data_IF_468493469751
#
_entry.id   IF_468493469751
#
_cell.length_a   1.000
_cell.length_b   1.000
_cell.length_c   1.000
_cell.angle_alpha   90.00
_cell.angle_beta   90.00
_cell.angle_gamma   90.00
#
_symmetry.space_group_name_H-M   'P 1'
#
loop_
_entity.id
_entity.type
_entity.pdbx_description
1 polymer ?
#
# COMPACT_ATOMS: atom_id res chain seq x y z
N UNK A 1 18.96 14.98 6.79
CA UNK A 1 18.18 15.05 6.16
C UNK A 1 17.27 13.89 6.21
N UNK A 2 16.05 13.94 6.33
CA UNK A 2 15.22 12.62 6.38
C UNK A 2 14.79 12.32 5.19
N UNK A 3 15.38 10.78 4.41
CA UNK A 3 15.36 10.13 3.18
C UNK A 3 13.78 10.00 2.70
N UNK A 4 13.49 11.19 1.99
CA UNK A 4 12.18 11.41 1.59
C UNK A 4 12.55 10.76 0.14
N UNK A 5 11.21 9.84 -0.46
CA UNK A 5 11.55 8.45 -1.58
C UNK A 5 12.83 7.98 -1.66
N UNK A 6 12.30 6.68 -1.43
CA UNK A 6 12.83 5.24 -2.78
C UNK A 6 11.76 4.42 -2.48
N UNK A 7 10.54 4.67 -1.98
CA UNK A 7 9.58 3.19 -1.91
C UNK A 7 9.51 2.57 -3.13
N UNK A 8 9.53 1.24 -3.08
CA UNK A 8 9.35 0.51 -4.32
C UNK A 8 7.84 0.16 -3.85
N UNK A 9 6.99 0.49 -5.73
CA UNK A 9 6.00 -0.08 -5.58
C UNK A 9 5.91 -1.84 -6.49
N UNK A 10 4.80 -2.45 -5.75
CA UNK A 10 3.05 -2.45 -5.35
C UNK A 10 3.78 -1.94 -3.82
N UNK A 11 3.11 -1.70 -3.10
CA UNK A 11 3.54 -1.77 -1.68
C UNK A 11 1.79 -1.48 -0.88
N UNK A 12 1.95 -2.16 0.27
CA UNK A 12 0.53 -3.15 1.02
C UNK A 12 0.48 -2.23 2.08
N UNK A 13 -0.94 -1.67 2.40
CA UNK A 13 -1.21 -1.20 3.76
C UNK A 13 -1.55 -1.69 4.79
N UNK A 14 -0.43 -2.15 6.10
CA UNK A 14 -0.51 -2.78 6.91
C UNK A 14 -1.12 -2.27 8.09
N UNK A 15 -1.95 -0.71 7.81
CA UNK A 15 -2.60 -0.29 9.18
C UNK A 15 -3.87 -0.54 9.18
N UNK A 16 -4.30 -1.19 7.73
CA UNK A 16 -6.05 -1.37 7.98
C UNK A 16 -5.95 -3.00 8.59
N UNK A 17 -7.20 -3.09 9.73
CA UNK A 17 -7.53 -4.04 10.35
C UNK A 17 -8.08 -4.87 9.80
N UNK A 18 -8.92 -4.41 9.52
CA UNK A 18 -10.53 -5.44 8.79
C UNK A 18 -10.24 -5.43 7.27
N UNK A 19 -9.83 -6.73 6.96
CA UNK A 19 -10.02 -7.06 5.31
C UNK A 19 -10.96 -7.26 4.83
N UNK A 20 -12.27 -6.87 4.22
CA UNK A 20 -13.44 -7.74 3.34
C UNK A 20 -13.51 -7.27 2.23
N UNK A 21 -14.21 -8.05 1.14
CA UNK A 21 -13.96 -7.85 -0.19
C UNK A 21 -14.22 -6.31 -0.77
N UNK A 22 -14.81 -5.62 -0.35
CA UNK A 22 -14.98 -4.09 -0.57
C UNK A 22 -13.57 -3.15 -0.55
N UNK A 23 -13.08 -3.43 0.52
CA UNK A 23 -11.78 -2.53 0.48
C UNK A 23 -10.57 -3.58 0.17
N UNK A 24 -10.37 -4.81 0.11
CA UNK A 24 -9.43 -5.26 -0.29
C UNK A 24 -8.45 -4.68 -1.45
N UNK A 25 -9.48 -3.66 -2.46
CA UNK A 25 -8.31 -3.34 -3.65
C UNK A 25 -7.91 -2.29 -2.87
N UNK A 26 -8.35 -1.07 -2.02
CA UNK A 26 -7.61 -0.32 -1.58
C UNK A 26 -6.53 -0.21 -0.69
N UNK A 27 -6.11 -1.71 -0.34
CA UNK A 27 -5.14 -1.66 0.72
C UNK A 27 -3.40 -2.14 -0.60
N UNK A 28 -3.65 -1.91 -1.13
CA UNK A 28 -2.88 -2.40 -2.47
C UNK A 28 -2.35 -0.77 -3.30
N UNK A 29 -1.30 -0.10 -2.97
CA UNK A 29 -0.79 0.87 -3.96
C UNK A 29 -0.09 0.92 -5.11
N UNK A 30 -0.25 0.79 -6.26
CA UNK A 30 0.44 0.65 -7.51
C UNK A 30 1.18 1.97 -7.74
N UNK A 31 1.10 3.06 -7.49
CA UNK A 31 1.49 4.04 -7.74
C UNK A 31 1.76 5.48 -6.30
N UNK A 32 2.11 6.33 -6.51
CA UNK A 32 2.31 7.20 -5.64
C UNK A 32 1.59 8.03 -5.33
N UNK A 33 0.04 8.00 -6.27
CA UNK A 33 -0.62 9.03 -6.29
C UNK A 33 -2.24 8.66 -5.50
N UNK A 34 -1.92 9.85 -4.56
CA UNK A 34 -3.79 9.86 -4.25
C UNK A 34 -4.74 10.64 -5.08
N UNK A 35 -5.65 9.61 -5.93
CA UNK A 35 -6.57 10.14 -6.90
C UNK A 35 -8.26 10.44 -6.50
N UNK A 36 -8.14 11.26 -5.51
CA UNK A 36 -9.07 11.69 -4.87
C UNK A 36 -8.63 13.23 -4.60
N UNK A 37 -8.85 14.67 -4.49
CA UNK A 37 -8.58 15.52 -4.62
C UNK A 37 -9.02 16.16 -2.72
N UNK A 38 -9.87 15.40 -2.33
CA UNK A 38 -9.97 15.99 -0.82
C UNK A 38 -9.06 15.00 -0.27
N UNK A 39 -8.64 16.70 0.50
CA UNK A 39 -7.50 16.54 1.29
C UNK A 39 -7.85 15.87 2.60
N UNK A 40 -9.24 16.08 3.44
CA UNK A 40 -9.97 15.56 5.07
C UNK A 40 -9.99 14.16 4.16
N UNK A 41 -10.61 13.60 3.23
CA UNK A 41 -10.34 12.15 2.82
C UNK A 41 -9.24 11.67 2.82
N UNK A 42 -7.84 12.09 2.41
CA UNK A 42 -6.74 11.79 2.54
C UNK A 42 -6.13 11.71 4.46
N UNK A 43 -6.88 12.54 4.95
CA UNK A 43 -6.56 12.46 6.45
C UNK A 43 -7.06 11.38 7.20
N UNK A 44 -8.33 11.58 6.83
CA UNK A 44 -9.67 10.38 7.17
C UNK A 44 -8.74 9.17 7.17
N UNK A 45 -8.29 8.58 5.89
CA UNK A 45 -8.21 7.25 5.21
C UNK A 45 -6.66 6.87 5.36
N UNK A 46 -5.71 7.81 4.76
CA UNK A 46 -4.50 7.22 4.91
C UNK A 46 -3.22 8.08 5.77
N UNK A 47 -3.64 9.20 6.10
CA UNK A 47 -2.85 9.85 6.69
C UNK A 47 -2.07 9.40 7.99
N UNK A 48 -0.72 8.91 8.73
CA UNK A 48 0.10 8.13 9.45
C UNK A 48 -0.44 6.34 9.20
N UNK A 49 -0.81 6.28 8.40
CA UNK A 49 -1.13 4.89 7.87
C UNK A 49 0.59 3.98 7.43
N UNK A 50 0.50 2.83 7.93
CA UNK A 50 2.20 2.40 7.52
C UNK A 50 1.48 1.37 6.17
N UNK A 51 2.77 1.25 5.64
CA UNK A 51 2.75 0.48 4.60
C UNK A 51 4.13 -0.05 4.20
N UNK A 52 3.83 -1.30 3.88
CA UNK A 52 5.37 -1.96 3.25
C UNK A 52 5.48 -2.54 1.95
N UNK A 53 6.75 -1.93 1.30
CA UNK A 53 7.21 -1.53 -0.20
C UNK A 53 7.30 -3.02 -0.51
N UNK A 54 7.41 -3.20 -1.89
CA UNK A 54 7.90 -4.61 -2.68
C UNK A 54 9.16 -5.14 -2.39
N UNK A 55 9.87 -4.47 -1.41
CA UNK A 55 11.20 -4.95 -0.92
C UNK A 55 11.32 -5.04 0.67
N UNK A 56 10.27 -4.93 1.03
CA UNK A 56 10.29 -5.23 2.60
C UNK A 56 10.52 -3.98 3.80
N UNK A 57 10.91 -3.00 2.80
CA UNK A 57 10.88 -1.93 3.73
C UNK A 57 10.08 -1.24 4.35
N UNK A 58 9.25 -1.13 5.52
CA UNK A 58 8.35 0.07 6.25
C UNK A 58 8.24 1.19 6.27
N UNK A 59 6.99 1.92 5.43
CA UNK A 59 7.14 3.89 5.34
C UNK A 59 5.76 3.84 6.21
N UNK A 60 5.52 5.26 6.93
CA UNK A 60 4.57 5.78 7.02
C UNK A 60 4.01 7.13 6.33
N UNK A 61 2.84 7.22 5.56
CA UNK A 61 2.38 8.10 4.76
C UNK A 61 1.95 9.50 6.00
N UNK A 62 2.86 10.25 5.29
CA UNK A 62 3.35 11.86 6.05
C UNK A 62 2.48 12.91 5.30
N UNK A 63 2.07 12.94 4.45
CA UNK A 63 1.46 14.39 3.78
C UNK A 63 0.99 14.18 2.08
N UNK A 64 0.30 14.82 1.89
CA UNK A 64 0.04 14.99 0.10
C UNK A 64 0.97 15.83 -0.41
N UNK A 65 1.42 15.70 -1.36
CA UNK A 65 2.35 16.99 -1.96
C UNK A 65 1.86 17.01 -3.89
N UNK A 66 1.50 18.32 -3.57
CA UNK A 66 0.85 18.85 -5.12
C UNK A 66 2.12 18.59 -5.66
N UNK A 67 1.96 17.83 -7.00
CA UNK A 67 3.92 17.80 -8.26
C UNK A 67 3.28 19.48 -8.49
N UNK A 68 4.73 19.89 -8.79
CA UNK A 68 5.00 20.73 -9.33
C UNK A 68 5.12 20.85 -10.97
N UNK A 69 3.94 21.56 -11.53
CA UNK A 69 3.40 21.13 -12.90
C UNK A 69 4.19 22.32 -13.28
N UNK A 70 5.28 21.88 -14.25
CA UNK A 70 5.84 22.31 -15.33
C UNK A 70 5.35 22.80 -16.56
N UNK A 71 4.93 24.31 -16.81
CA UNK A 71 4.31 24.98 -17.63
C UNK A 71 3.89 23.75 -19.18
N UNK A 72 4.59 22.98 -19.47
CA UNK A 72 4.17 22.27 -20.42
C UNK A 72 3.13 20.63 -20.27
N UNK A 73 2.73 20.68 -19.57
CA UNK A 73 1.97 20.12 -19.36
C UNK A 73 0.11 20.46 -18.47
N UNK A 74 -0.33 21.00 -19.25
CA UNK A 74 -1.94 22.21 -19.28
C UNK A 74 -2.65 20.38 -19.04
N UNK A 75 -2.60 19.25 -18.94
CA UNK A 75 -3.55 18.39 -19.26
C UNK A 75 -3.42 17.86 -18.30
N UNK A 76 -2.50 17.11 -17.32
CA UNK A 76 -2.89 16.50 -16.42
C UNK A 76 -3.16 17.13 -15.20
N UNK A 77 -4.61 16.44 -15.23
CA UNK A 77 -5.25 16.97 -13.83
C UNK A 77 -4.23 16.49 -12.29
N UNK A 78 -4.43 18.33 -11.52
CA UNK A 78 -3.53 18.55 -10.06
C UNK A 78 -3.67 16.87 -9.80
N UNK A 79 -2.35 16.02 -10.17
CA UNK A 79 -2.13 14.72 -9.15
C UNK A 79 -1.53 14.91 -7.83
N UNK A 80 -1.83 14.67 -6.86
CA UNK A 80 -1.52 14.98 -5.13
C UNK A 80 -0.89 13.20 -5.50
N UNK A 81 0.94 13.70 -4.97
CA UNK A 81 1.94 12.52 -4.56
C UNK A 81 1.43 12.64 -2.87
N UNK A 82 1.40 11.28 -2.33
CA UNK A 82 1.88 10.64 -0.98
C UNK A 82 3.01 10.78 -1.18
N UNK A 83 3.69 11.12 0.28
CA UNK A 83 5.02 11.17 0.53
C UNK A 83 5.08 10.49 1.94
N UNK A 84 6.01 9.58 1.67
CA UNK A 84 6.17 8.60 2.25
C UNK A 84 7.62 8.74 2.95
N UNK A 85 7.74 8.74 4.51
CA UNK A 85 8.80 8.35 5.75
C UNK A 85 9.38 7.33 5.89
N UNK A 86 10.12 6.56 5.55
CA UNK A 86 11.01 5.57 5.70
C UNK A 86 10.80 5.30 7.34
N UNK A 87 10.75 4.35 7.72
CA UNK A 87 10.84 3.59 9.45
C UNK A 87 12.20 2.62 9.45
N UNK A 88 12.81 2.98 10.43
CA UNK A 88 13.86 2.05 10.62
C UNK A 88 13.63 0.71 10.90
N UNK A 89 12.29 0.04 10.39
CA UNK A 89 11.61 -1.00 10.28
C UNK A 89 11.55 -1.90 9.63
N UNK A 90 11.80 -2.59 8.89
CA UNK A 90 11.74 -3.74 8.41
C UNK A 90 11.12 -4.99 8.59
N UNK A 91 10.22 -5.68 7.30
CA UNK A 91 9.26 -7.24 7.68
C UNK A 91 10.14 -8.12 6.91
N UNK A 92 10.12 -9.10 7.44
CA UNK A 92 10.65 -10.35 7.09
C UNK A 92 8.98 -10.54 5.73
N UNK A 93 9.58 -11.60 4.99
CA UNK A 93 9.09 -12.25 3.65
C UNK A 93 7.62 -13.09 4.84
N UNK A 94 8.59 -14.15 5.13
CA UNK A 94 7.64 -14.90 6.02
C UNK A 94 6.40 -14.09 7.26
N UNK A 95 6.72 -13.24 8.18
CA UNK A 95 6.29 -12.68 8.70
C UNK A 95 5.03 -11.93 8.05
N UNK A 96 5.12 -11.38 6.48
CA UNK A 96 4.25 -10.46 5.77
C UNK A 96 3.00 -11.69 5.59
N UNK A 97 3.46 -12.86 5.17
CA UNK A 97 2.66 -14.09 4.63
C UNK A 97 1.58 -14.27 5.73
N UNK A 98 2.26 -14.62 7.65
CA UNK A 98 1.72 -15.20 8.15
C UNK A 98 0.53 -13.47 8.66
N UNK A 99 1.05 -12.38 8.85
CA UNK A 99 -0.02 -11.31 8.52
C UNK A 99 -1.20 -11.49 7.39
N UNK A 100 -0.93 -11.69 6.30
CA UNK A 100 -1.60 -11.71 5.63
C UNK A 100 -2.62 -12.85 5.47
N UNK A 101 -2.27 -14.16 5.53
CA UNK A 101 -2.90 -15.17 6.00
C UNK A 101 -4.04 -15.11 7.12
N UNK A 102 -3.55 -14.20 8.34
CA UNK A 102 -4.37 -14.16 9.19
C UNK A 102 -5.68 -13.24 8.75
N UNK A 103 -4.81 -11.68 7.99
CA UNK A 103 -6.12 -11.34 7.47
C UNK A 103 -7.14 -11.88 6.86
N UNK A 104 -6.76 -13.00 5.70
CA UNK A 104 -7.58 -13.58 4.88
C UNK A 104 -8.46 -14.65 5.25
N UNK A 105 -7.81 -15.30 6.41
CA UNK A 105 -8.50 -16.24 7.70
C UNK A 105 -9.44 -16.00 7.73
N UNK A 106 -9.81 -14.96 8.24
CA UNK A 106 -10.70 -13.93 9.10
C UNK A 106 -12.01 -13.35 8.01
N UNK A 107 -11.59 -13.59 6.56
CA UNK A 107 -12.56 -13.08 5.54
C UNK A 107 -13.38 -14.49 5.54
N UNK A 108 -15.44 -14.20 4.47
CA UNK A 108 -16.15 -14.86 4.62
C UNK A 108 -15.51 -16.12 3.38
N UNK A 109 -16.42 -17.20 3.43
CA UNK A 109 -15.33 -18.32 2.39
C UNK A 109 -15.96 -18.27 1.47
N UNK A 110 -15.35 -17.84 0.33
CA UNK A 110 -15.42 -17.70 -1.20
C UNK A 110 -14.18 -18.15 -1.90
N UNK A 111 -14.80 -18.54 -3.04
CA UNK A 111 -13.38 -19.47 -3.93
C UNK A 111 -12.00 -18.65 -4.08
N UNK A 112 -12.31 -17.19 -4.26
CA UNK A 112 -11.07 -16.41 -4.33
C UNK A 112 -10.24 -16.45 -3.06
N UNK A 113 -10.84 -16.48 -1.94
CA UNK A 113 -10.41 -16.67 -0.73
C UNK A 113 -8.83 -17.71 -0.52
N UNK A 114 -9.37 -18.82 -1.07
CA UNK A 114 -8.78 -19.98 -1.44
C UNK A 114 -7.57 -20.29 -2.49
N UNK A 115 -7.91 -19.18 -3.47
CA UNK A 115 -6.79 -18.72 -4.35
C UNK A 115 -6.24 -17.81 -3.51
N UNK A 116 -6.14 -16.91 -2.86
CA UNK A 116 -5.31 -15.75 -2.73
C UNK A 116 -4.58 -16.45 -1.21
N UNK A 117 -4.59 -17.19 -0.21
CA UNK A 117 -3.92 -18.68 0.67
C UNK A 117 -3.53 -18.91 -0.20
N UNK A 118 -3.37 -19.82 -1.47
CA UNK A 118 -2.64 -20.37 -2.17
C UNK A 118 -1.58 -19.64 -3.00
N UNK A 119 -2.08 -18.17 -3.41
CA UNK A 119 -1.06 -17.02 -3.97
C UNK A 119 0.25 -16.49 -2.92
N UNK A 120 -0.19 -16.57 -1.77
CA UNK A 120 0.78 -16.24 -0.26
C UNK A 120 1.23 -16.85 0.02
N UNK A 121 1.22 -18.29 -0.03
CA UNK A 121 1.87 -19.61 0.35
C UNK A 121 3.16 -19.61 -0.82
N UNK A 122 2.52 -19.32 -2.21
CA UNK A 122 3.36 -19.49 -2.97
C UNK A 122 4.57 -18.51 -3.21
N UNK A 123 3.97 -17.27 -2.71
CA UNK A 123 5.23 -15.81 -2.79
C UNK A 123 6.27 -16.34 -2.67
N UNK A 124 7.47 -15.98 -3.68
CA UNK A 124 9.20 -16.09 -3.20
C UNK A 124 9.63 -14.49 -2.99
N UNK A 125 8.74 -13.55 -2.89
CA UNK A 125 8.98 -12.69 -2.44
C UNK A 125 8.13 -10.93 -2.39
N UNK A 126 8.08 -10.39 -2.22
CA UNK A 126 7.59 -8.87 -1.42
C UNK A 126 6.34 -8.84 -2.53
N UNK A 127 6.87 -8.56 -3.80
CA UNK A 127 6.30 -8.21 -5.13
C UNK A 127 5.58 -8.98 -5.32
N UNK A 128 5.66 -10.83 -5.32
CA UNK A 128 5.17 -11.35 -5.94
C UNK A 128 3.71 -11.43 -4.54
N UNK A 129 4.22 -11.76 -3.29
CA UNK A 129 2.85 -11.23 -1.98
C UNK A 129 2.40 -10.35 -2.20
N UNK A 130 2.33 -9.16 -2.61
CA UNK A 130 1.46 -8.33 -2.64
C UNK A 130 0.67 -8.51 -4.06
N UNK A 131 1.34 -8.19 -4.80
CA UNK A 131 0.30 -8.65 -6.35
C UNK A 131 -0.13 -10.26 -5.88
N UNK A 132 -0.18 -11.12 -4.99
CA UNK A 132 -0.70 -12.58 -5.39
C UNK A 132 -2.17 -12.05 -4.37
N UNK A 133 -2.27 -10.91 -4.39
CA UNK A 133 -3.81 -10.28 -3.72
C UNK A 133 -4.77 -10.08 -4.89
#
# INVERSE_FOLDING_TARGET
MKNINKISFPVLDISINEWNIENISEIIFYDIYFHNKSYELFEELRLNHKVIDSKGNIFKIIKLQNREISWIIFFVKSKQEMIFELLEETSDLDDLKDFMLNKINNLEVNEYKFKWIEKIKKAENFRGLIRGM
#
